data_IF_435840354485
#
_entry.id   IF_435840354485
#
_cell.length_a   1.000
_cell.length_b   1.000
_cell.length_c   1.000
_cell.angle_alpha   90.00
_cell.angle_beta   90.00
_cell.angle_gamma   90.00
#
_symmetry.space_group_name_H-M   'P 1'
#
loop_
_entity.id
_entity.type
_entity.pdbx_description
1 polymer ?
#
# COMPACT_ATOMS: atom_id res chain seq x y z
N UNK A 1 -3.12 -51.44 -2.44
CA UNK A 1 -3.89 -50.46 -2.72
C UNK A 1 -2.87 -49.04 -2.03
N UNK A 2 -1.89 -49.55 -0.53
CA UNK A 2 -0.87 -48.68 0.09
C UNK A 2 0.32 -48.05 -0.64
N UNK A 3 0.54 -49.37 -0.89
CA UNK A 3 1.74 -48.66 -1.99
C UNK A 3 1.71 -47.94 -3.16
N UNK A 4 0.78 -47.69 -4.14
CA UNK A 4 0.37 -46.91 -5.24
C UNK A 4 0.35 -45.46 -4.59
N UNK A 5 -0.76 -45.72 -3.17
CA UNK A 5 -0.75 -43.97 -2.94
C UNK A 5 0.66 -43.56 -2.01
N UNK A 6 1.62 -44.25 -1.93
CA UNK A 6 2.91 -43.64 -1.81
C UNK A 6 3.49 -43.24 -2.61
N UNK A 7 3.47 -44.01 -3.74
CA UNK A 7 4.71 -43.82 -5.21
C UNK A 7 3.72 -42.11 -5.71
N UNK A 8 2.42 -42.05 -5.43
CA UNK A 8 1.97 -41.51 -6.06
C UNK A 8 2.17 -39.73 -5.54
N UNK A 9 2.18 -40.22 -3.61
CA UNK A 9 2.60 -38.96 -2.69
C UNK A 9 4.04 -38.98 -3.23
N UNK A 10 5.14 -39.35 -3.49
CA UNK A 10 6.31 -39.59 -3.81
C UNK A 10 6.67 -38.57 -4.62
N UNK A 11 5.92 -39.08 -5.83
CA UNK A 11 6.25 -38.20 -7.46
C UNK A 11 5.76 -36.94 -7.03
N UNK A 12 4.51 -36.52 -6.28
CA UNK A 12 4.27 -35.40 -6.18
C UNK A 12 4.74 -34.42 -5.19
N UNK A 13 5.96 -35.07 -4.29
CA UNK A 13 6.83 -34.26 -3.29
C UNK A 13 7.75 -34.25 -4.49
N UNK A 14 8.58 -34.53 -5.36
CA UNK A 14 9.24 -34.72 -6.04
C UNK A 14 9.09 -33.57 -6.90
N UNK A 15 7.80 -33.61 -7.76
CA UNK A 15 7.93 -32.20 -8.45
C UNK A 15 7.73 -30.88 -7.69
N UNK A 16 7.05 -31.35 -6.43
CA UNK A 16 6.88 -30.08 -5.19
C UNK A 16 8.61 -29.39 -5.11
N UNK A 17 9.54 -30.36 -4.91
CA UNK A 17 10.47 -29.86 -4.45
C UNK A 17 11.89 -29.29 -6.20
N UNK A 18 11.04 -29.74 -7.47
CA UNK A 18 11.52 -29.81 -8.74
C UNK A 18 10.83 -27.85 -9.21
N UNK A 19 9.86 -27.63 -8.72
CA UNK A 19 9.38 -26.35 -8.71
C UNK A 19 9.97 -25.41 -7.56
N UNK A 20 10.17 -25.84 -6.58
CA UNK A 20 11.11 -25.15 -5.35
C UNK A 20 12.07 -24.47 -6.47
N UNK A 21 12.98 -25.42 -6.79
CA UNK A 21 14.26 -25.43 -7.07
C UNK A 21 13.83 -24.23 -8.35
N UNK A 22 13.83 -25.07 -9.30
CA UNK A 22 13.84 -23.46 -10.76
C UNK A 22 13.03 -22.05 -10.15
N UNK A 23 12.24 -21.96 -8.73
CA UNK A 23 12.07 -20.94 -8.38
C UNK A 23 13.18 -19.96 -7.96
N UNK A 24 14.03 -21.17 -7.23
CA UNK A 24 14.89 -20.19 -6.72
C UNK A 24 15.75 -20.03 -7.66
N UNK A 25 16.32 -20.55 -9.15
CA UNK A 25 17.17 -20.40 -9.90
C UNK A 25 16.48 -19.29 -10.25
N UNK A 26 15.39 -19.00 -10.84
CA UNK A 26 14.95 -17.94 -11.52
C UNK A 26 15.15 -16.83 -10.77
N UNK A 27 14.85 -16.41 -9.38
CA UNK A 27 14.84 -15.61 -8.67
C UNK A 27 16.43 -15.11 -8.63
N UNK A 28 17.26 -15.68 -8.70
CA UNK A 28 18.93 -15.46 -8.38
C UNK A 28 19.60 -14.72 -9.80
N UNK A 29 18.64 -14.82 -11.09
CA UNK A 29 18.61 -14.42 -12.05
C UNK A 29 18.02 -12.96 -12.28
N UNK A 30 17.16 -12.68 -11.26
CA UNK A 30 16.30 -11.17 -11.40
C UNK A 30 17.57 -10.19 -10.98
N UNK A 31 18.03 -9.60 -12.18
CA UNK A 31 18.71 -8.32 -12.55
C UNK A 31 18.23 -6.66 -12.15
N UNK A 32 18.15 -6.71 -10.85
CA UNK A 32 17.01 -5.05 -10.88
C UNK A 32 17.65 -3.67 -11.53
N UNK A 33 19.46 -3.75 -11.38
CA UNK A 33 20.21 -3.15 -11.80
C UNK A 33 20.11 -2.71 -13.65
N UNK A 34 19.15 -4.09 -14.44
CA UNK A 34 19.72 -4.05 -16.12
C UNK A 34 17.81 -3.66 -16.58
N UNK A 35 17.02 -3.13 -15.64
CA UNK A 35 15.53 -2.71 -15.78
C UNK A 35 15.68 -1.21 -16.19
N UNK A 36 15.27 -0.74 -17.55
CA UNK A 36 15.33 0.19 -17.78
C UNK A 36 14.41 1.39 -16.33
N UNK A 37 15.15 2.81 -16.28
CA UNK A 37 14.21 3.42 -15.23
C UNK A 37 12.50 3.84 -15.34
N UNK A 38 12.10 3.85 -16.69
CA UNK A 38 10.83 4.14 -16.74
C UNK A 38 10.32 2.96 -16.81
N UNK A 39 10.34 1.57 -17.16
CA UNK A 39 9.79 0.12 -16.53
C UNK A 39 10.06 0.01 -15.50
N UNK A 40 11.19 0.32 -15.02
CA UNK A 40 11.12 0.20 -13.51
C UNK A 40 10.09 1.19 -12.66
N UNK A 41 9.79 2.49 -13.01
CA UNK A 41 8.77 3.52 -12.47
C UNK A 41 7.25 2.80 -12.80
N UNK A 42 7.43 2.01 -14.38
CA UNK A 42 6.04 1.58 -14.89
C UNK A 42 5.78 0.25 -13.44
N UNK A 43 6.63 -0.88 -12.85
CA UNK A 43 6.43 -1.80 -13.00
C UNK A 43 6.30 -1.74 -11.05
N UNK A 44 6.79 -0.48 -10.26
CA UNK A 44 7.10 -0.17 -8.91
C UNK A 44 6.81 1.05 -8.54
N UNK A 45 6.48 1.44 -8.93
CA UNK A 45 5.13 3.25 -9.12
C UNK A 45 6.25 4.29 -8.14
N UNK A 46 7.77 3.75 -8.36
CA UNK A 46 8.85 4.82 -7.80
C UNK A 46 9.96 4.92 -8.41
N UNK A 47 10.47 6.18 -8.22
CA UNK A 47 11.97 6.42 -8.67
C UNK A 47 12.96 5.25 -8.18
N UNK A 48 13.72 4.95 -9.07
CA UNK A 48 15.38 3.71 -8.39
C UNK A 48 15.87 4.39 -7.25
N UNK A 49 16.39 6.02 -7.24
CA UNK A 49 16.44 7.02 -6.10
C UNK A 49 15.28 6.56 -4.81
N UNK A 50 14.33 6.76 -5.13
CA UNK A 50 13.12 6.77 -3.97
C UNK A 50 13.32 5.34 -3.41
N UNK A 51 13.09 4.35 -4.25
CA UNK A 51 13.33 3.21 -3.68
C UNK A 51 14.51 2.25 -3.06
N UNK A 52 15.79 3.16 -3.55
CA UNK A 52 17.19 2.66 -2.27
C UNK A 52 16.60 3.76 -1.06
N UNK A 53 16.39 5.00 -1.64
CA UNK A 53 16.11 6.13 0.33
C UNK A 53 15.31 4.79 0.89
N UNK A 54 13.78 4.13 0.38
CA UNK A 54 12.70 3.27 0.73
C UNK A 54 13.17 1.95 1.47
N UNK A 55 14.38 1.12 0.84
CA UNK A 55 15.29 0.29 1.44
C UNK A 55 16.46 0.69 2.79
N UNK A 56 16.82 1.83 2.72
CA UNK A 56 17.64 2.12 3.60
C UNK A 56 16.42 2.12 4.97
N UNK A 57 15.20 2.85 4.73
CA UNK A 57 14.77 2.92 5.79
C UNK A 57 13.76 1.59 6.39
N UNK A 58 13.35 0.56 5.23
CA UNK A 58 12.49 -0.61 5.63
C UNK A 58 13.62 -1.82 6.29
N UNK A 59 14.79 -1.81 5.45
CA UNK A 59 15.49 -2.91 5.53
C UNK A 59 15.17 -3.04 7.56
N UNK A 60 15.86 -2.34 7.94
CA UNK A 60 16.47 -2.72 9.72
C UNK A 60 14.83 -2.76 10.07
N UNK A 61 13.89 -2.52 9.83
CA UNK A 61 12.21 -3.13 11.16
C UNK A 61 11.86 -4.78 9.77
N UNK A 62 12.32 -5.26 8.98
CA UNK A 62 12.42 -6.76 8.36
C UNK A 62 12.84 -7.63 9.19
N UNK A 63 12.23 -8.95 9.05
CA UNK A 63 12.65 -9.74 10.19
C UNK A 63 13.68 -10.47 9.48
N UNK A 64 14.58 -10.57 10.50
CA UNK A 64 16.21 -10.91 10.01
C UNK A 64 15.95 -12.39 8.96
N UNK A 65 17.19 -12.54 7.98
CA UNK A 65 17.11 -13.50 7.45
C UNK A 65 17.34 -14.90 7.95
N UNK A 66 16.34 -15.38 8.32
CA UNK A 66 17.04 -16.97 8.70
C UNK A 66 16.89 -17.83 8.53
N UNK A 67 17.20 -18.51 7.33
CA UNK A 67 17.88 -19.31 6.30
C UNK A 67 19.01 -18.96 5.44
N UNK A 68 19.65 -19.77 5.13
CA UNK A 68 20.41 -19.39 4.19
C UNK A 68 20.38 -19.17 2.81
N UNK A 69 18.91 -19.76 2.58
CA UNK A 69 17.99 -19.08 0.88
C UNK A 69 16.67 -18.67 0.96
N UNK A 70 16.92 -17.85 2.45
CA UNK A 70 15.54 -17.26 2.27
C UNK A 70 15.97 -15.78 1.41
N UNK A 71 14.75 -15.16 1.33
CA UNK A 71 14.58 -14.02 0.22
C UNK A 71 15.29 -12.92 1.02
N UNK A 72 16.05 -12.28 0.02
CA UNK A 72 16.82 -11.15 0.54
C UNK A 72 15.62 -9.90 0.86
N UNK A 73 15.91 -9.10 1.56
CA UNK A 73 14.73 -7.90 1.92
C UNK A 73 14.68 -6.84 0.86
N UNK A 74 16.00 -6.25 0.04
CA UNK A 74 15.30 -5.85 -0.52
C UNK A 74 14.03 -6.32 -2.12
N UNK A 75 14.42 -7.90 -1.84
CA UNK A 75 13.85 -8.45 -3.18
C UNK A 75 12.22 -9.05 -2.31
N UNK A 76 11.81 -8.92 -1.11
CA UNK A 76 10.72 -8.83 -0.25
C UNK A 76 10.04 -7.47 -0.61
N UNK A 77 11.05 -6.00 -0.47
CA UNK A 77 10.34 -5.01 -1.05
C UNK A 77 9.64 -4.71 -2.46
N UNK A 78 10.67 -4.71 -3.61
CA UNK A 78 10.20 -5.02 -4.61
C UNK A 78 9.16 -6.08 -5.11
N UNK A 79 8.68 -7.07 -4.36
CA UNK A 79 7.74 -8.07 -4.70
C UNK A 79 6.33 -7.42 -4.06
N UNK A 80 6.27 -6.36 -2.80
CA UNK A 80 5.45 -6.27 -2.42
C UNK A 80 5.10 -4.59 -3.18
N UNK A 81 6.28 -3.92 -3.26
CA UNK A 81 6.08 -2.90 -4.51
C UNK A 81 5.24 -3.18 -5.96
N UNK A 82 5.33 -3.98 -6.40
CA UNK A 82 5.18 -4.08 -7.55
C UNK A 82 3.76 -4.88 -7.19
N UNK A 83 3.25 -5.58 -6.32
CA UNK A 83 2.20 -6.10 -5.77
C UNK A 83 0.87 -4.98 -5.91
N UNK A 84 1.41 -4.02 -5.16
CA UNK A 84 0.52 -2.53 -4.93
C UNK A 84 0.44 -1.95 -6.03
N UNK A 85 1.55 -2.11 -7.01
CA UNK A 85 1.32 -1.24 -8.45
C UNK A 85 0.71 -1.89 -9.49
N UNK A 86 0.51 -3.04 -9.04
CA UNK A 86 -0.31 -3.70 -10.04
C UNK A 86 -1.58 -4.24 -10.18
N UNK A 87 -1.81 -4.61 -7.97
CA UNK A 87 -3.37 -4.75 -7.67
C UNK A 87 -3.57 -6.66 -7.70
N UNK A 88 -2.66 -7.14 -8.42
CA UNK A 88 -2.78 -8.66 -8.20
C UNK A 88 -1.91 -10.00 -8.20
N UNK A 89 -1.92 -10.85 -7.43
CA UNK A 89 -1.37 -11.78 -7.59
C UNK A 89 -1.03 -12.89 -8.45
N UNK A 90 -1.72 -12.33 -9.88
CA UNK A 90 -2.12 -13.05 -11.15
C UNK A 90 -1.84 -12.24 -12.87
N UNK A 91 -0.40 -11.46 -12.38
CA UNK A 91 0.16 -10.92 -13.47
C UNK A 91 0.77 -12.05 -14.33
N UNK A 92 0.57 -13.18 -14.02
CA UNK A 92 0.87 -14.44 -14.71
C UNK A 92 0.12 -14.60 -16.44
N UNK A 93 0.29 -13.41 -17.56
CA UNK A 93 0.82 -14.26 -18.47
C UNK A 93 1.39 -13.56 -19.56
N UNK A 94 1.67 -12.06 -19.52
CA UNK A 94 2.65 -10.93 -20.43
C UNK A 94 4.00 -11.08 -19.54
N UNK A 95 4.38 -10.79 -18.82
CA UNK A 95 5.54 -10.01 -17.80
C UNK A 95 5.99 -11.20 -16.76
N UNK A 96 6.66 -11.84 -16.61
CA UNK A 96 7.17 -12.49 -15.77
C UNK A 96 8.06 -11.55 -14.78
N UNK A 97 7.39 -11.00 -14.07
CA UNK A 97 8.18 -9.76 -13.43
C UNK A 97 7.58 -10.59 -12.13
N UNK A 98 6.42 -10.62 -11.89
CA UNK A 98 5.87 -11.29 -10.94
C UNK A 98 7.08 -12.66 -10.41
N UNK A 99 7.50 -12.52 -9.71
CA UNK A 99 9.28 -13.27 -9.35
C UNK A 99 8.55 -15.02 -9.04
N UNK A 100 9.65 -15.91 -9.75
CA UNK A 100 9.30 -17.29 -9.73
C UNK A 100 9.21 -17.55 -8.14
N UNK A 101 7.64 -17.07 -7.17
CA UNK A 101 7.53 -16.92 -6.01
C UNK A 101 6.30 -17.59 -5.74
N UNK A 102 6.20 -18.93 -4.35
CA UNK A 102 4.82 -19.31 -4.27
C UNK A 102 4.37 -18.08 -4.05
N UNK A 103 2.47 -18.47 -4.47
CA UNK A 103 1.81 -17.38 -3.64
C UNK A 103 1.44 -16.56 -2.04
N UNK A 104 2.14 -18.02 -1.10
CA UNK A 104 2.22 -18.31 0.06
C UNK A 104 3.64 -17.06 0.40
N UNK A 105 4.47 -17.36 -0.29
CA UNK A 105 5.46 -16.66 -0.13
C UNK A 105 5.52 -14.79 -0.55
N UNK A 106 4.68 -14.65 -1.55
CA UNK A 106 4.47 -13.23 -1.46
C UNK A 106 3.69 -12.94 -0.90
N UNK A 107 2.51 -13.27 -0.19
CA UNK A 107 1.50 -13.08 0.98
C UNK A 107 2.32 -12.64 2.65
N UNK A 108 3.70 -13.62 2.69
CA UNK A 108 4.52 -13.47 3.33
C UNK A 108 5.34 -11.68 3.52
N UNK A 109 5.87 -11.60 2.23
CA UNK A 109 6.55 -11.01 2.21
C UNK A 109 5.35 -9.38 2.23
N UNK A 110 4.28 -9.46 1.49
CA UNK A 110 3.34 -7.73 1.82
C UNK A 110 3.47 -8.05 3.04
N UNK A 111 3.19 -8.60 4.03
CA UNK A 111 2.83 -8.61 5.21
C UNK A 111 4.12 -7.99 6.19
N UNK A 112 5.15 -8.58 5.68
CA UNK A 112 6.18 -7.72 6.50
C UNK A 112 6.49 -7.00 5.91
N UNK A 113 6.48 -5.94 4.74
CA UNK A 113 7.01 -4.92 4.13
C UNK A 113 5.56 -3.62 4.32
N UNK A 114 4.32 -4.45 4.54
CA UNK A 114 3.52 -3.84 4.67
C UNK A 114 3.19 -2.94 6.30
N UNK A 115 3.80 -3.81 7.34
CA UNK A 115 3.78 -3.98 9.04
C UNK A 115 5.24 -2.55 8.77
N UNK A 116 6.04 -2.88 7.96
CA UNK A 116 7.71 -1.66 7.96
C UNK A 116 7.11 -0.48 7.53
N UNK A 117 6.24 -0.74 6.71
CA UNK A 117 5.79 1.18 6.16
C UNK A 117 4.56 1.40 7.10
N UNK A 118 3.29 0.85 7.42
CA UNK A 118 3.13 1.16 8.88
C UNK A 118 3.88 1.49 10.36
N UNK A 119 5.31 1.60 10.01
CA UNK A 119 6.10 1.91 11.25
C UNK A 119 5.48 3.22 11.69
N UNK A 120 5.15 3.86 13.33
CA UNK A 120 5.11 4.94 12.95
C UNK A 120 5.87 6.30 12.50
N UNK A 121 6.96 5.73 13.01
CA UNK A 121 8.56 7.09 12.45
C UNK A 121 8.52 6.45 10.69
N UNK A 122 7.94 5.57 9.92
CA UNK A 122 8.06 5.13 8.43
C UNK A 122 6.83 6.46 7.88
N UNK A 123 5.65 5.33 7.96
CA UNK A 123 4.12 6.57 8.30
C UNK A 123 4.31 7.87 8.50
N UNK A 124 4.45 8.97 9.37
CA UNK A 124 4.82 9.81 9.81
C UNK A 124 6.12 10.92 9.56
N UNK A 125 6.72 10.23 8.85
CA UNK A 125 8.03 10.90 7.62
C UNK A 125 7.18 11.09 6.05
N UNK A 126 6.37 10.83 5.95
CA UNK A 126 5.88 10.76 4.69
C UNK A 126 4.47 11.41 4.65
N UNK A 127 3.54 10.92 5.18
CA UNK A 127 1.84 11.27 5.58
C UNK A 127 2.08 12.35 6.92
N UNK A 128 1.69 13.45 6.74
CA UNK A 128 1.81 14.38 7.85
C UNK A 128 0.99 15.48 7.68
N UNK A 129 -0.01 15.36 8.59
CA UNK A 129 -0.68 16.81 7.87
C UNK A 129 -0.56 18.10 8.68
N UNK A 130 -0.27 19.68 8.55
CA UNK A 130 0.73 20.80 8.70
C UNK A 130 -0.06 20.78 10.20
N UNK A 131 0.76 20.95 11.28
CA UNK A 131 0.35 21.08 12.34
C UNK A 131 0.63 22.41 13.30
N UNK A 132 1.72 23.33 12.64
CA UNK A 132 1.73 24.73 13.08
C UNK A 132 1.06 25.70 11.91
N UNK A 133 1.25 26.76 12.05
CA UNK A 133 0.33 28.05 11.41
C UNK A 133 1.28 28.95 9.94
N UNK A 134 2.40 28.39 10.45
CA UNK A 134 3.63 28.88 9.29
C UNK A 134 3.35 27.32 8.16
N UNK A 135 3.00 26.55 8.18
CA UNK A 135 2.76 25.13 7.72
C UNK A 135 1.46 25.52 6.88
N UNK A 136 0.62 25.64 7.66
CA UNK A 136 -0.87 25.97 7.02
C UNK A 136 -0.96 27.28 6.22
N UNK A 137 -0.29 28.11 6.56
CA UNK A 137 0.07 29.27 5.76
C UNK A 137 0.66 29.48 4.17
N UNK A 138 1.38 28.70 4.60
CA UNK A 138 2.28 28.23 3.08
C UNK A 138 1.20 26.93 2.07
N UNK A 139 0.60 26.17 2.54
CA UNK A 139 -0.03 25.45 2.00
C UNK A 139 -1.74 26.03 1.08
N UNK A 140 -2.03 27.16 2.61
CA UNK A 140 -3.03 27.99 1.61
C UNK A 140 -2.22 29.09 0.73
N UNK A 141 -1.03 29.81 0.87
CA UNK A 141 -0.74 30.21 -0.08
C UNK A 141 -0.73 29.78 -1.72
N UNK A 142 -0.15 28.50 -1.77
CA UNK A 142 0.06 27.37 -2.70
C UNK A 142 -1.58 27.03 -3.10
N UNK A 143 -2.44 26.83 -2.33
CA UNK A 143 -3.57 26.89 -3.25
C UNK A 143 -4.28 28.29 -3.95
N UNK A 144 -3.98 29.32 -3.02
CA UNK A 144 -4.28 30.26 -3.91
C UNK A 144 -3.51 30.71 -5.15
N UNK A 145 -1.91 30.30 -5.07
CA UNK A 145 -1.13 30.50 -6.48
C UNK A 145 -2.06 29.98 -7.57
N UNK A 146 -1.76 28.77 -7.06
CA UNK A 146 -2.28 27.44 -8.07
C UNK A 146 -3.68 27.40 -8.82
N UNK A 147 -4.48 27.57 -8.25
CA UNK A 147 -5.80 27.35 -8.38
C UNK A 147 -7.31 28.74 -7.88
N UNK A 148 -6.42 29.60 -7.26
CA UNK A 148 -7.05 30.85 -6.61
C UNK A 148 -8.20 30.84 -5.45
N UNK A 149 -7.88 29.56 -4.93
CA UNK A 149 -8.49 29.36 -3.92
C UNK A 149 -8.13 30.13 -2.30
N UNK A 150 -8.72 30.56 -1.79
CA UNK A 150 -7.88 31.43 -0.64
C UNK A 150 -8.25 30.40 0.73
N UNK A 151 -7.19 30.67 1.84
CA UNK A 151 -7.61 29.71 3.15
C UNK A 151 -8.26 28.24 3.13
N UNK A 152 -7.54 27.67 2.34
CA UNK A 152 -7.39 25.86 2.07
C UNK A 152 -6.39 25.32 2.37
N UNK A 153 -6.38 23.84 3.33
CA UNK A 153 -5.20 23.61 4.22
C UNK A 153 -5.12 22.06 3.52
N UNK A 154 -5.86 22.12 2.55
CA UNK A 154 -5.88 20.54 2.33
C UNK A 154 -7.63 20.03 1.40
N UNK A 155 -7.55 19.12 0.51
CA UNK A 155 -8.99 18.63 -0.52
C UNK A 155 -9.33 17.38 0.54
N UNK A 156 -10.39 17.20 0.79
CA UNK A 156 -10.61 15.85 1.98
C UNK A 156 -11.58 15.23 0.87
N UNK A 157 -11.71 14.08 0.82
CA UNK A 157 -12.63 13.13 0.20
C UNK A 157 -12.65 11.80 0.82
N UNK A 158 -13.76 10.75 0.58
CA UNK A 158 -13.88 9.65 0.36
C UNK A 158 -13.85 8.72 -0.54
N UNK A 159 -13.09 7.74 0.08
CA UNK A 159 -12.83 6.42 -0.88
C UNK A 159 -13.49 5.10 -0.85
N UNK A 160 -14.04 4.70 -1.38
CA UNK A 160 -14.52 2.99 -1.05
C UNK A 160 -13.56 2.21 -1.19
N UNK A 161 -12.60 1.33 -0.68
CA UNK A 161 -11.41 0.49 -0.76
C UNK A 161 -12.27 -1.44 -0.86
N UNK A 162 -12.14 -1.59 -2.01
CA UNK A 162 -13.27 -2.84 -2.07
C UNK A 162 -12.36 -3.98 -1.53
N UNK A 163 -13.04 -4.92 -0.43
CA UNK A 163 -12.75 -5.76 0.39
C UNK A 163 -13.29 -7.26 0.37
N UNK A 164 -12.66 -8.28 0.74
CA UNK A 164 -13.25 -9.58 -0.24
C UNK A 164 -14.23 -9.73 1.31
N UNK A 165 -16.00 -10.02 1.38
CA UNK A 165 -16.67 -10.04 2.39
C UNK A 165 -16.68 -10.75 3.34
N UNK A 166 -16.61 -9.80 4.48
CA UNK A 166 -15.98 -10.16 5.85
C UNK A 166 -17.07 -11.46 6.20
N UNK A 167 -17.05 -12.04 7.13
CA UNK A 167 -17.66 -13.07 7.94
C UNK A 167 -18.00 -12.48 9.52
N UNK A 168 -17.75 -11.21 10.02
CA UNK A 168 -18.28 -11.01 10.60
C UNK A 168 -18.80 -9.60 10.87
N UNK A 169 -19.87 -9.31 10.97
CA UNK A 169 -20.17 -7.58 11.07
C UNK A 169 -20.36 -7.42 9.42
N UNK A 170 -20.55 -8.40 8.54
CA UNK A 170 -20.47 -8.19 6.95
C UNK A 170 -21.36 -6.57 6.66
N UNK A 171 -22.81 -6.48 7.38
CA UNK A 171 -23.78 -4.95 7.30
C UNK A 171 -23.15 -3.83 7.54
N UNK A 172 -21.37 -3.94 8.17
CA UNK A 172 -21.12 -2.84 8.33
C UNK A 172 -20.09 -2.18 7.27
N UNK A 173 -20.02 -3.62 5.98
CA UNK A 173 -18.96 -2.45 4.87
C UNK A 173 -19.82 -2.96 3.70
N UNK A 174 -21.22 -3.97 3.83
CA UNK A 174 -21.62 -3.58 2.87
C UNK A 174 -22.05 -1.82 1.75
N UNK A 175 -21.78 -1.33 0.92
CA UNK A 175 -22.22 0.09 0.70
C UNK A 175 -23.30 -0.15 -0.27
N UNK A 176 -23.72 1.76 -0.31
CA UNK A 176 -24.71 2.09 -1.53
C UNK A 176 -24.62 1.31 -3.10
N UNK A 177 -23.13 1.13 -3.04
CA UNK A 177 -22.53 0.64 -5.01
C UNK A 177 -23.01 -0.85 -4.88
N UNK A 178 -23.25 -1.36 -3.77
CA UNK A 178 -23.79 -3.16 -3.64
C UNK A 178 -22.38 -4.14 -3.57
N UNK A 179 -21.05 -3.27 -3.12
CA UNK A 179 -20.48 -4.45 -2.94
C UNK A 179 -19.50 -3.90 -1.09
N UNK A 180 -18.48 -5.09 -0.86
CA UNK A 180 -17.79 -4.65 0.44
C UNK A 180 -16.75 -3.73 0.49
N UNK A 181 -16.88 -2.72 1.77
CA UNK A 181 -15.53 -1.79 1.13
C UNK A 181 -15.20 -1.53 2.56
N UNK A 182 -14.19 -0.89 2.60
CA UNK A 182 -13.72 -0.25 3.67
C UNK A 182 -13.98 2.08 3.19
N UNK A 183 -14.12 2.51 3.52
CA UNK A 183 -14.77 3.82 3.64
C UNK A 183 -13.51 4.36 3.70
N UNK A 184 -12.30 5.11 2.91
CA UNK A 184 -11.36 5.61 3.30
C UNK A 184 -11.67 6.74 2.96
N UNK A 185 -11.34 8.08 4.17
CA UNK A 185 -11.07 9.12 4.31
C UNK A 185 -9.44 10.00 3.57
N UNK A 186 -9.10 10.43 2.41
CA UNK A 186 -8.31 11.03 2.27
C UNK A 186 -8.36 12.56 2.11
N UNK A 187 -6.98 13.05 3.10
CA UNK A 187 -6.95 14.44 2.61
C UNK A 187 -5.56 14.72 1.87
N UNK A 188 -5.61 15.52 0.92
CA UNK A 188 -4.60 15.84 0.09
C UNK A 188 -4.14 17.39 0.16
N UNK A 189 -3.34 17.71 -0.07
CA UNK A 189 -2.77 19.16 -0.44
C UNK A 189 -2.75 19.92 -1.80
N UNK A 190 -2.52 21.25 -1.99
CA UNK A 190 -2.18 21.32 -3.20
C UNK A 190 -1.06 21.06 -4.76
N UNK A 191 -0.39 19.87 -3.99
CA UNK A 191 0.88 19.56 -4.59
C UNK A 191 0.23 17.75 -5.28
N UNK A 192 -0.96 17.63 -4.76
CA UNK A 192 -1.26 16.55 -4.44
C UNK A 192 -1.16 15.02 -3.87
N UNK A 193 -0.27 15.82 -2.64
CA UNK A 193 0.62 14.85 -1.38
C UNK A 193 -0.35 14.66 -0.81
N UNK A 194 -0.69 12.95 -0.19
CA UNK A 194 -1.30 12.75 1.09
C UNK A 194 -1.31 12.98 2.35
N UNK A 195 -1.87 13.55 2.78
CA UNK A 195 -1.15 14.38 4.33
C UNK A 195 -2.15 13.53 5.56
N UNK A 196 -2.96 13.23 4.79
CA UNK A 196 -3.54 12.32 5.89
C UNK A 196 -4.89 11.10 5.77
N UNK A 197 -4.89 10.12 5.78
CA UNK A 197 -5.57 9.06 5.62
C UNK A 197 -6.36 8.50 6.92
N UNK A 198 -7.81 7.99 7.04
CA UNK A 198 -8.25 7.06 7.74
C UNK A 198 -9.35 6.47 7.30
N UNK A 199 -9.27 5.22 7.42
CA UNK A 199 -9.30 3.77 7.03
C UNK A 199 -10.40 3.08 7.98
N UNK A 200 -10.40 3.55 9.19
CA UNK A 200 -11.58 3.03 10.19
C UNK A 200 -13.03 2.78 10.08
N UNK A 201 -13.60 3.21 9.27
CA UNK A 201 -14.87 3.12 8.92
C UNK A 201 -15.07 2.18 7.49
N UNK A 202 -15.90 1.30 7.69
CA UNK A 202 -17.03 0.45 6.88
C UNK A 202 -17.63 1.11 6.16
N UNK A 203 -17.67 0.19 4.45
CA UNK A 203 -18.42 1.11 3.56
C UNK A 203 -19.61 1.01 3.77
N UNK A 204 -21.04 0.79 4.93
CA UNK A 204 -21.79 1.00 5.02
C UNK A 204 -21.85 2.69 5.39
N UNK A 205 -20.66 3.14 6.00
CA UNK A 205 -20.70 4.49 7.02
C UNK A 205 -20.72 5.32 5.91
N UNK A 206 -21.96 6.91 6.11
CA UNK A 206 -21.74 7.55 5.02
C UNK A 206 -20.88 8.79 5.70
N UNK A 207 -20.40 8.99 4.59
CA UNK A 207 -19.36 10.00 4.62
C UNK A 207 -19.42 11.52 5.40
N UNK A 208 -20.45 12.02 5.56
CA UNK A 208 -20.97 12.88 6.51
C UNK A 208 -20.64 12.61 7.84
N UNK A 209 -20.77 11.46 8.73
CA UNK A 209 -20.72 10.82 9.18
C UNK A 209 -19.14 10.72 10.07
N UNK A 210 -18.15 10.72 8.75
CA UNK A 210 -16.94 9.97 9.34
C UNK A 210 -16.03 11.83 8.98
N UNK A 211 -17.01 12.69 8.50
CA UNK A 211 -16.88 14.27 8.67
C UNK A 211 -16.51 14.72 9.66
N UNK A 212 -18.00 13.97 10.30
CA UNK A 212 -18.10 15.11 11.45
C UNK A 212 -17.28 14.14 13.10
N UNK A 213 -16.82 12.86 12.79
CA UNK A 213 -15.99 12.36 13.41
C UNK A 213 -14.02 12.82 13.56
N UNK A 214 -13.93 12.83 12.49
CA UNK A 214 -12.71 13.64 11.83
C UNK A 214 -12.02 14.06 13.15
N UNK A 215 -10.40 14.23 13.63
CA UNK A 215 -10.12 14.34 14.46
C UNK A 215 -10.39 16.52 14.80
N UNK A 216 -10.86 16.37 16.08
CA UNK A 216 -10.77 18.16 16.48
C UNK A 216 -10.01 18.98 16.01
N UNK A 217 -8.56 18.32 15.67
CA UNK A 217 -7.43 19.13 15.90
C UNK A 217 -8.05 19.58 13.75
N UNK A 218 -8.76 19.33 13.26
CA UNK A 218 -9.76 19.49 12.22
C UNK A 218 -10.04 20.60 12.27
N UNK A 219 -11.05 20.51 13.66
CA UNK A 219 -12.65 21.21 14.17
C UNK A 219 -12.32 22.12 14.40
N UNK A 220 -11.23 22.46 15.16
CA UNK A 220 -11.15 24.10 15.35
C UNK A 220 -10.52 25.20 14.65
N UNK A 221 -9.90 24.71 13.70
CA UNK A 221 -9.93 25.99 12.37
C UNK A 221 -11.02 26.05 11.65
N UNK A 222 -12.28 24.95 11.66
CA UNK A 222 -13.59 24.79 10.77
C UNK A 222 -14.60 25.55 11.24
N UNK A 223 -14.78 25.49 13.03
CA UNK A 223 -15.61 26.10 14.03
C UNK A 223 -15.62 27.70 14.38
N UNK A 224 -14.24 28.19 13.59
CA UNK A 224 -14.18 30.06 13.79
C UNK A 224 -14.71 30.54 12.91
N UNK A 225 -15.81 30.46 12.26
CA UNK A 225 -16.93 31.19 11.16
C UNK A 225 -16.18 31.33 10.19
N UNK A 226 -14.97 31.34 9.47
CA UNK A 226 -14.43 31.42 8.11
C UNK A 226 -15.24 30.57 7.14
N UNK A 227 -15.86 31.50 6.36
CA UNK A 227 -16.32 30.52 4.89
C UNK A 227 -15.80 30.00 4.27
N UNK A 228 -15.52 28.10 4.33
CA UNK A 228 -14.89 27.54 3.74
C UNK A 228 -15.67 27.15 2.36
N UNK A 229 -15.42 28.05 1.64
CA UNK A 229 -16.06 27.47 0.01
C UNK A 229 -15.38 25.63 -0.06
N UNK A 230 -15.68 24.57 0.22
CA UNK A 230 -15.37 23.58 -0.80
C UNK A 230 -16.10 23.64 -2.10
N UNK A 231 -15.61 23.49 -3.09
CA UNK A 231 -15.61 23.26 -4.37
C UNK A 231 -14.93 22.38 -4.98
#
# INVERSE_FOLDING_TARGET
>A
MATRQLLIAAALREERLERRRNRRRLRNQLNISNIPDLEFVGNYRLSRELFEELCQDIVPLLPPKGRRHGIEPTLKILTALNFYARGSYQGSVGQNMDGPMAQQTVSRCLQEVTTALNAPHILRKHIRFPQNRNERNLIKQKFYDKYGLPAVVGCIDCSHVAIVRPSEHEERYFNRKHFHSINTQVICDSDLLITNVDASYGGATHDAYIWRECDPLFSDDFAAGGRVSCF
#
